data_IF_825721855148
#
_entry.id   IF_825721855148
#
_cell.length_a   1.000
_cell.length_b   1.000
_cell.length_c   1.000
_cell.angle_alpha   90.00
_cell.angle_beta   90.00
_cell.angle_gamma   90.00
#
_symmetry.space_group_name_H-M   'P 1'
#
loop_
_entity.id
_entity.type
_entity.pdbx_description
1 polymer ?
#
# COMPACT_ATOMS: atom_id res chain seq x y z
N UNK A 1 -1.77 18.98 -19.17
CA UNK A 1 -1.77 17.66 -18.77
C UNK A 1 -2.82 17.01 -19.25
N UNK A 2 -3.09 15.86 -19.56
CA UNK A 2 -3.88 15.25 -20.30
C UNK A 2 -4.93 14.59 -19.40
N UNK A 3 -6.28 14.47 -20.41
CA UNK A 3 -7.15 13.95 -19.31
C UNK A 3 -7.01 12.40 -19.15
N UNK A 4 -6.09 11.48 -19.88
CA UNK A 4 -6.14 10.33 -19.82
C UNK A 4 -4.99 9.53 -18.08
N UNK A 5 -4.63 10.91 -18.26
CA UNK A 5 -3.49 10.69 -16.94
C UNK A 5 -4.14 10.25 -16.32
N UNK A 6 -5.56 11.79 -15.70
CA UNK A 6 -6.33 11.78 -14.54
C UNK A 6 -7.07 10.39 -14.35
N UNK A 7 -7.64 10.09 -15.33
CA UNK A 7 -8.34 8.46 -15.70
C UNK A 7 -7.49 7.61 -15.21
N UNK A 8 -6.72 7.91 -15.21
CA UNK A 8 -5.25 6.44 -14.69
C UNK A 8 -5.47 6.53 -13.15
N UNK A 9 -5.32 8.21 -12.73
CA UNK A 9 -5.13 7.85 -11.34
C UNK A 9 -6.62 7.71 -10.37
N UNK A 10 -7.55 7.80 -11.45
CA UNK A 10 -8.85 7.40 -10.45
C UNK A 10 -9.47 6.46 -10.44
N UNK A 11 -8.93 5.72 -12.16
CA UNK A 11 -9.23 4.12 -11.88
C UNK A 11 -8.12 3.28 -10.33
N UNK A 12 -7.20 3.89 -10.24
CA UNK A 12 -6.37 3.43 -9.30
C UNK A 12 -7.06 3.19 -7.75
N UNK A 13 -7.87 4.63 -7.66
CA UNK A 13 -8.55 5.26 -6.41
C UNK A 13 -9.58 4.21 -6.58
N UNK A 14 -10.30 3.75 -7.49
CA UNK A 14 -11.58 2.91 -7.43
C UNK A 14 -11.05 1.55 -7.08
N UNK A 15 -9.72 0.78 -7.38
CA UNK A 15 -9.90 -0.35 -7.49
C UNK A 15 -9.24 -0.14 -6.25
N UNK A 16 -8.42 0.62 -4.97
CA UNK A 16 -8.55 0.68 -4.18
C UNK A 16 -9.15 1.77 -3.07
N UNK A 17 -10.35 1.60 -3.30
CA UNK A 17 -10.78 3.25 -2.11
C UNK A 17 -9.95 3.12 -1.24
N UNK A 18 -9.75 4.00 -0.53
CA UNK A 18 -8.89 4.78 1.00
C UNK A 18 -10.22 4.49 1.82
N UNK A 19 -10.29 3.83 2.76
CA UNK A 19 -11.07 3.93 3.93
C UNK A 19 -11.60 5.04 4.52
N UNK A 20 -12.42 6.03 4.71
CA UNK A 20 -12.42 7.12 5.35
C UNK A 20 -11.48 7.53 6.65
N UNK A 21 -11.11 8.62 6.25
CA UNK A 21 -10.11 9.76 7.00
C UNK A 21 -10.73 11.20 6.23
N UNK A 22 -11.58 11.66 7.36
CA UNK A 22 -11.39 13.34 7.05
C UNK A 22 -10.50 13.97 7.96
N UNK A 23 -9.98 14.95 6.60
CA UNK A 23 -9.15 15.73 7.10
C UNK A 23 -9.58 16.89 6.12
N UNK A 24 -10.16 17.98 6.65
CA UNK A 24 -10.72 19.50 6.62
C UNK A 24 -9.82 20.06 7.46
N UNK A 25 -9.39 21.43 6.74
CA UNK A 25 -9.62 22.63 6.91
C UNK A 25 -8.11 23.35 7.98
N UNK A 26 -7.95 24.79 6.82
CA UNK A 26 -7.54 26.01 7.83
C UNK A 26 -6.44 26.11 7.62
N UNK A 27 -5.76 27.40 7.47
CA UNK A 27 -6.25 28.47 6.44
C UNK A 27 -5.67 29.19 5.98
N UNK A 28 -5.83 30.73 4.76
CA UNK A 28 -5.38 31.47 4.78
C UNK A 28 -4.25 31.95 4.53
N UNK A 29 -3.64 32.28 2.73
CA UNK A 29 -3.84 33.78 1.91
C UNK A 29 -3.01 34.49 2.73
N UNK A 30 -1.93 35.68 1.83
CA UNK A 30 -2.51 35.84 0.54
C UNK A 30 -1.09 36.80 0.22
N UNK A 31 -0.86 37.38 -1.53
CA UNK A 31 0.44 37.45 -1.55
C UNK A 31 -0.34 39.05 -2.30
N UNK A 32 0.76 40.29 -1.32
CA UNK A 32 0.85 41.04 -2.71
C UNK A 32 2.06 41.84 -1.78
N UNK A 33 2.76 42.75 -2.63
CA UNK A 33 4.09 43.29 -2.72
C UNK A 33 3.40 44.72 -2.77
N UNK A 34 4.39 45.55 -1.89
CA UNK A 34 5.05 47.08 -1.50
C UNK A 34 6.10 47.39 -1.00
N UNK A 35 7.46 47.77 -1.21
CA UNK A 35 7.95 48.63 -0.25
C UNK A 35 7.80 50.23 -0.48
N UNK A 36 8.52 51.23 0.34
CA UNK A 36 9.64 50.84 1.33
C UNK A 36 9.36 52.07 2.54
N UNK A 37 10.10 52.07 3.87
CA UNK A 37 10.80 53.00 4.27
C UNK A 37 11.37 52.64 5.68
N UNK A 38 13.04 53.37 5.78
CA UNK A 38 13.85 52.56 6.65
C UNK A 38 13.78 53.63 7.76
N UNK A 39 13.60 53.60 8.96
CA UNK A 39 13.80 54.17 10.57
C UNK A 39 14.90 53.26 11.05
N UNK A 40 16.48 54.01 11.35
CA UNK A 40 17.31 53.79 12.07
C UNK A 40 17.61 52.83 13.32
N UNK A 41 16.01 53.31 13.89
CA UNK A 41 16.17 52.63 15.69
C UNK A 41 15.74 51.27 15.78
N UNK A 42 15.37 50.08 14.45
CA UNK A 42 14.93 48.80 14.78
C UNK A 42 16.16 48.27 14.96
N UNK A 43 17.17 48.50 14.18
CA UNK A 43 18.60 47.34 14.50
C UNK A 43 19.20 47.35 15.69
N UNK A 44 18.74 48.13 16.74
CA UNK A 44 19.43 48.10 18.07
C UNK A 44 18.32 47.28 18.71
N UNK A 45 16.98 46.74 18.85
CA UNK A 45 15.86 45.89 19.23
C UNK A 45 15.88 44.56 18.30
N UNK A 46 16.57 44.09 17.32
CA UNK A 46 16.72 43.26 17.19
C UNK A 46 17.80 42.71 17.30
N UNK A 47 19.04 43.21 17.50
CA UNK A 47 20.45 43.03 18.43
C UNK A 47 19.69 42.47 19.71
N UNK A 48 19.04 43.04 20.59
CA UNK A 48 19.39 43.21 21.77
C UNK A 48 17.88 41.39 22.17
N UNK A 49 17.10 41.42 20.87
CA UNK A 49 16.31 40.17 20.59
C UNK A 49 17.09 38.66 20.58
N UNK A 50 18.48 39.17 19.41
CA UNK A 50 18.86 37.79 19.25
C UNK A 50 19.60 37.68 20.32
N UNK A 51 20.49 39.08 20.85
CA UNK A 51 21.49 38.22 22.45
C UNK A 51 20.43 37.55 23.04
N UNK A 52 19.35 38.31 23.89
CA UNK A 52 18.74 37.34 24.65
C UNK A 52 18.25 36.28 24.53
N UNK A 53 17.91 35.54 22.93
CA UNK A 53 17.80 34.06 22.83
C UNK A 53 18.73 33.65 22.71
N UNK A 54 19.89 33.66 22.79
CA UNK A 54 21.32 33.22 22.51
C UNK A 54 21.58 32.99 24.03
N UNK A 55 21.41 33.91 25.12
CA UNK A 55 21.47 33.79 26.75
C UNK A 55 19.96 33.29 27.11
N UNK A 56 19.19 32.43 26.81
CA UNK A 56 18.40 32.25 26.89
C UNK A 56 18.42 30.40 26.39
N UNK A 57 19.29 30.53 25.20
CA UNK A 57 19.59 29.32 24.72
C UNK A 57 20.94 28.41 25.71
N UNK A 58 21.70 29.38 26.01
CA UNK A 58 22.94 28.60 26.68
C UNK A 58 22.51 28.59 28.29
N UNK A 59 21.66 29.29 28.76
CA UNK A 59 20.97 29.03 30.07
C UNK A 59 20.60 27.36 30.02
N UNK A 60 19.57 27.25 28.88
CA UNK A 60 19.14 26.05 28.37
C UNK A 60 20.02 24.40 28.38
N UNK A 61 20.62 24.53 27.66
CA UNK A 61 22.16 23.71 27.59
C UNK A 61 23.09 23.84 29.11
N UNK A 62 23.00 24.67 30.33
CA UNK A 62 23.43 24.64 31.29
C UNK A 62 22.41 23.87 31.89
N UNK A 63 21.52 24.34 31.73
CA UNK A 63 20.18 23.44 33.15
C UNK A 63 19.65 21.93 32.53
N UNK A 64 20.49 21.69 31.55
CA UNK A 64 20.44 20.62 30.83
C UNK A 64 21.39 19.17 31.36
N UNK A 65 22.64 19.88 31.74
CA UNK A 65 23.79 18.79 32.42
C UNK A 65 23.83 18.89 33.62
N UNK A 66 22.98 18.99 34.34
CA UNK A 66 22.92 19.01 35.68
C UNK A 66 22.18 17.51 36.49
N UNK A 67 21.31 16.82 35.53
CA UNK A 67 20.53 15.82 35.76
C UNK A 67 21.24 14.38 35.36
N UNK A 68 22.28 14.21 35.96
CA UNK A 68 23.00 13.02 35.66
C UNK A 68 23.79 12.34 36.72
N UNK A 69 23.39 12.39 37.97
CA UNK A 69 23.31 11.17 38.94
C UNK A 69 22.47 11.77 40.25
N UNK A 70 21.75 9.36 40.03
CA UNK A 70 21.32 9.64 41.90
C UNK A 70 20.10 9.61 41.46
N UNK A 71 19.04 8.23 41.28
CA UNK A 71 18.39 7.61 42.60
C UNK A 71 17.72 6.11 41.80
N UNK A 72 17.83 5.31 42.34
CA UNK A 72 17.92 3.88 41.79
C UNK A 72 16.57 3.34 42.51
N UNK A 73 16.19 2.37 41.74
CA UNK A 73 14.64 1.28 42.03
C UNK A 73 13.35 1.58 42.01
N UNK A 74 12.55 1.16 41.68
CA UNK A 74 12.67 -0.21 41.02
C UNK A 74 11.33 0.10 39.65
N UNK A 75 11.29 -1.03 38.75
CA UNK A 75 10.71 -0.88 37.77
C UNK A 75 9.22 -1.33 37.44
N UNK A 76 8.51 -0.21 37.04
CA UNK A 76 7.01 -0.53 36.65
C UNK A 76 7.29 -0.82 35.08
N UNK A 77 7.33 -2.62 35.05
CA UNK A 77 7.69 -3.13 33.41
C UNK A 77 6.18 -2.78 32.40
N UNK A 78 6.78 -1.63 32.08
CA UNK A 78 6.15 -1.82 30.45
C UNK A 78 5.84 -2.85 29.85
N UNK A 79 4.70 -3.49 30.08
CA UNK A 79 3.69 -4.56 28.84
C UNK A 79 4.04 -3.69 27.42
N UNK A 80 4.59 -4.33 26.54
CA UNK A 80 4.46 -3.87 25.14
C UNK A 80 3.38 -4.67 24.43
N UNK A 81 1.77 -3.82 24.83
CA UNK A 81 0.51 -4.20 23.94
C UNK A 81 0.86 -3.90 22.69
N UNK A 82 1.43 -4.79 21.85
CA UNK A 82 1.59 -4.66 20.81
C UNK A 82 0.04 -5.45 20.20
N UNK A 83 -0.99 -4.76 20.03
CA UNK A 83 -2.19 -5.38 19.30
C UNK A 83 -3.05 -4.29 18.76
N UNK A 84 -2.92 -4.28 17.37
CA UNK A 84 -3.50 -3.81 16.57
C UNK A 84 -4.36 -4.57 15.97
N UNK A 85 -5.78 -4.73 16.46
CA UNK A 85 -7.08 -5.33 16.49
C UNK A 85 -7.39 -4.69 15.35
N UNK A 86 -6.96 -4.39 13.90
CA UNK A 86 -7.66 -4.15 13.16
C UNK A 86 -7.52 -4.66 11.66
N UNK A 87 -6.77 -5.48 11.51
CA UNK A 87 -6.47 -6.10 10.07
C UNK A 87 -6.35 -7.56 10.49
N UNK A 88 -7.54 -8.44 10.46
CA UNK A 88 -7.20 -9.85 9.94
C UNK A 88 -8.34 -9.84 8.74
N UNK A 89 -7.01 -10.33 7.46
CA UNK A 89 -7.34 -10.55 6.22
C UNK A 89 -8.41 -11.75 6.23
N UNK A 90 -9.23 -11.93 5.63
CA UNK A 90 -10.01 -12.72 4.54
C UNK A 90 -9.13 -14.05 4.41
N UNK A 91 -8.71 -14.63 5.35
CA UNK A 91 -7.55 -15.63 4.88
C UNK A 91 -8.54 -16.78 5.06
N UNK A 92 -8.33 -17.82 3.62
CA UNK A 92 -9.38 -18.90 3.88
C UNK A 92 -8.66 -20.06 4.87
N UNK A 93 -9.68 -20.88 5.78
CA UNK A 93 -9.98 -21.46 6.80
C UNK A 93 -8.50 -22.69 6.32
N UNK A 94 -7.26 -23.28 7.08
CA UNK A 94 -6.40 -23.66 6.80
C UNK A 94 -6.76 -24.95 7.84
N UNK A 95 -6.52 -26.21 7.27
CA UNK A 95 -6.36 -27.28 8.19
C UNK A 95 -5.17 -27.83 8.68
N UNK A 96 -5.53 -28.04 9.73
CA UNK A 96 -4.02 -29.04 10.87
C UNK A 96 -3.44 -30.34 10.27
N UNK A 97 -2.44 -30.70 9.49
CA UNK A 97 -2.23 -31.61 9.35
C UNK A 97 -1.46 -32.30 10.23
N UNK A 98 0.10 -32.18 10.78
CA UNK A 98 0.41 -32.43 11.77
C UNK A 98 1.89 -31.37 12.44
N UNK A 99 2.23 -32.12 13.51
CA UNK A 99 3.40 -31.36 13.82
C UNK A 99 4.33 -32.14 14.71
N UNK A 100 5.77 -31.78 14.33
CA UNK A 100 6.71 -32.54 14.45
C UNK A 100 7.86 -31.74 15.17
N UNK A 101 8.42 -32.35 16.21
CA UNK A 101 9.66 -31.95 17.14
C UNK A 101 11.03 -32.62 16.61
N UNK A 102 11.81 -31.62 15.66
CA UNK A 102 12.88 -32.58 15.33
C UNK A 102 14.42 -32.27 15.80
N UNK A 103 14.69 -32.71 16.50
CA UNK A 103 16.10 -32.25 17.54
C UNK A 103 17.07 -32.41 16.48
N UNK A 104 18.05 -31.19 16.66
CA UNK A 104 19.49 -30.98 15.82
C UNK A 104 20.53 -30.53 17.01
N UNK A 105 21.54 -30.70 16.59
CA UNK A 105 22.88 -30.65 17.76
C UNK A 105 22.43 -30.05 18.69
N UNK A 106 22.10 -28.56 18.45
CA UNK A 106 22.18 -27.12 20.03
C UNK A 106 21.07 -26.51 19.23
N UNK A 107 19.99 -27.33 18.49
CA UNK A 107 18.39 -26.39 18.42
C UNK A 107 17.57 -27.32 18.22
N UNK A 108 16.56 -26.85 18.79
CA UNK A 108 14.94 -28.21 18.19
C UNK A 108 13.83 -26.92 17.10
N UNK A 109 14.16 -27.86 16.41
CA UNK A 109 13.25 -27.21 15.38
C UNK A 109 11.72 -27.90 15.50
N UNK A 110 10.92 -27.14 15.63
CA UNK A 110 9.31 -27.38 15.19
C UNK A 110 8.57 -26.81 14.21
N UNK A 111 8.01 -28.21 13.87
CA UNK A 111 7.47 -27.79 12.15
C UNK A 111 5.59 -28.08 12.75
N UNK A 112 4.71 -27.26 11.85
CA UNK A 112 4.25 -27.16 11.86
C UNK A 112 3.30 -27.72 10.34
N UNK A 113 2.41 -28.30 10.22
CA UNK A 113 2.36 -28.21 8.80
C UNK A 113 0.67 -28.30 8.56
N UNK A 114 0.07 -27.54 7.03
CA UNK A 114 -1.25 -27.47 6.96
C UNK A 114 -1.16 -27.50 5.92
N UNK A 115 -2.81 -27.72 4.84
CA UNK A 115 -2.96 -27.74 4.16
C UNK A 115 -3.21 -26.80 3.18
N UNK A 116 -2.81 -25.70 3.35
CA UNK A 116 -2.52 -24.40 2.78
C UNK A 116 -1.80 -23.16 4.00
N UNK A 117 -1.83 -21.79 3.05
CA UNK A 117 -0.93 -20.95 3.38
C UNK A 117 -2.17 -20.54 4.68
N UNK A 118 -1.77 -20.38 6.03
CA UNK A 118 -2.20 -19.43 7.54
C UNK A 118 -1.59 -18.32 7.69
N UNK A 119 -2.56 -17.23 8.65
CA UNK A 119 -2.16 -16.16 9.06
C UNK A 119 -1.53 -16.34 10.53
N UNK A 120 -0.76 -15.52 10.96
CA UNK A 120 0.16 -16.35 12.27
C UNK A 120 0.35 -14.87 13.36
N UNK A 121 0.64 -14.87 14.61
CA UNK A 121 1.27 -13.85 14.88
C UNK A 121 2.02 -14.27 15.94
N UNK A 122 3.03 -13.42 16.20
CA UNK A 122 4.42 -14.27 17.43
C UNK A 122 4.58 -12.59 18.46
N UNK A 123 3.99 -12.92 19.19
CA UNK A 123 4.75 -12.37 20.64
C UNK A 123 5.71 -12.85 21.30
N UNK A 124 7.19 -12.23 21.32
CA UNK A 124 8.00 -12.53 22.41
C UNK A 124 8.44 -11.96 23.60
N UNK A 125 7.52 -12.35 24.46
CA UNK A 125 8.00 -11.70 25.67
C UNK A 125 9.10 -12.08 26.67
N UNK A 126 10.28 -11.07 26.27
CA UNK A 126 11.64 -11.69 27.10
C UNK A 126 11.74 -11.71 28.26
N UNK A 127 10.71 -11.10 29.16
CA UNK A 127 11.15 -11.19 30.93
C UNK A 127 10.35 -12.39 31.17
N UNK A 128 9.67 -12.54 30.76
CA UNK A 128 8.81 -14.19 31.03
C UNK A 128 9.36 -15.46 30.00
N UNK A 129 10.16 -15.62 29.42
CA UNK A 129 11.05 -16.12 28.83
C UNK A 129 9.73 -17.38 27.74
N UNK A 130 8.72 -16.71 27.33
CA UNK A 130 7.71 -17.06 26.48
C UNK A 130 7.72 -16.66 25.16
N UNK A 131 7.35 -16.88 24.30
CA UNK A 131 6.88 -17.34 22.63
C UNK A 131 5.49 -17.95 22.82
N UNK A 132 4.88 -16.77 22.13
CA UNK A 132 3.16 -17.03 22.14
C UNK A 132 3.16 -16.66 20.29
N UNK A 133 2.51 -17.58 20.14
CA UNK A 133 2.30 -17.43 18.62
C UNK A 133 0.76 -18.06 18.05
N UNK A 134 0.28 -17.17 18.25
CA UNK A 134 -1.33 -17.30 17.68
C UNK A 134 -1.64 -17.47 16.30
N UNK A 135 -2.01 -18.96 15.77
CA UNK A 135 -2.46 -19.28 14.50
C UNK A 135 -4.09 -18.63 14.15
N UNK A 136 -4.12 -18.76 13.38
CA UNK A 136 -5.63 -17.80 12.67
C UNK A 136 -6.28 -18.70 11.53
N UNK A 137 -7.43 -18.34 11.84
CA UNK A 137 -8.33 -19.26 10.85
C UNK A 137 -7.62 -20.78 10.77
N UNK A 138 -7.61 -21.45 11.65
CA UNK A 138 -6.92 -22.71 11.59
C UNK A 138 -8.52 -23.98 11.86
N UNK A 139 -8.38 -25.00 11.19
CA UNK A 139 -9.70 -25.98 11.31
C UNK A 139 -8.54 -27.39 11.89
N UNK A 140 -9.01 -27.31 13.17
CA UNK A 140 -8.30 -28.69 13.88
C UNK A 140 -9.47 -30.03 13.77
N UNK A 141 -10.53 -29.80 13.40
CA UNK A 141 -11.59 -30.92 13.11
C UNK A 141 -10.86 -32.46 12.53
N UNK A 142 -10.35 -32.20 11.17
CA UNK A 142 -9.48 -33.15 10.36
C UNK A 142 -8.43 -34.03 10.95
N UNK A 143 -7.74 -33.12 12.29
CA UNK A 143 -6.90 -34.00 13.02
C UNK A 143 -7.65 -34.35 14.50
N UNK A 144 -8.43 -33.65 15.21
CA UNK A 144 -9.37 -34.27 16.48
C UNK A 144 -10.06 -34.97 15.91
N UNK A 145 -10.93 -35.38 15.19
CA UNK A 145 -12.00 -36.75 14.79
C UNK A 145 -12.91 -36.28 15.91
N UNK A 146 -13.42 -37.53 16.87
CA UNK A 146 -14.63 -37.36 17.43
C UNK A 146 -13.92 -36.75 19.23
N UNK A 147 -13.21 -36.19 19.36
CA UNK A 147 -12.06 -35.83 20.58
C UNK A 147 -13.04 -34.36 21.00
N UNK A 148 -13.18 -34.01 22.01
CA UNK A 148 -13.48 -32.64 22.66
C UNK A 148 -12.24 -31.44 22.55
N UNK A 149 -12.51 -30.16 22.24
CA UNK A 149 -11.54 -29.30 21.84
C UNK A 149 -10.40 -28.94 22.41
N UNK A 150 -10.71 -29.34 23.76
CA UNK A 150 -9.55 -29.37 25.00
C UNK A 150 -8.85 -30.65 25.00
N UNK A 151 -9.17 -31.69 24.79
CA UNK A 151 -8.36 -33.27 24.61
C UNK A 151 -8.08 -33.15 23.64
N UNK A 152 -8.28 -32.37 22.17
CA UNK A 152 -7.48 -31.93 21.12
C UNK A 152 -6.49 -31.57 21.27
N UNK A 153 -6.83 -29.86 21.32
CA UNK A 153 -5.83 -29.04 22.03
C UNK A 153 -4.65 -29.98 22.85
N UNK A 154 -4.62 -30.66 24.07
CA UNK A 154 -4.09 -31.29 25.16
C UNK A 154 -3.13 -32.66 24.05
N UNK A 155 -3.71 -33.16 22.83
CA UNK A 155 -3.31 -34.19 22.22
C UNK A 155 -2.24 -33.79 21.52
N UNK A 156 -2.44 -32.95 20.53
CA UNK A 156 -1.23 -32.28 20.21
C UNK A 156 -0.60 -31.46 20.58
N UNK A 157 -0.86 -30.16 21.12
CA UNK A 157 0.03 -29.10 21.61
C UNK A 157 0.70 -29.72 22.45
N UNK A 158 0.11 -30.37 23.68
CA UNK A 158 0.75 -30.57 25.34
C UNK A 158 1.90 -31.28 24.97
N UNK A 159 2.89 -30.34 24.97
CA UNK A 159 4.43 -31.39 25.09
C UNK A 159 5.52 -30.50 25.92
N UNK A 160 6.09 -31.48 26.44
CA UNK A 160 7.30 -31.12 27.51
C UNK A 160 8.56 -31.54 27.11
N UNK A 161 9.08 -30.77 26.66
CA UNK A 161 10.69 -31.22 25.66
C UNK A 161 11.66 -30.52 26.62
N UNK A 162 13.07 -30.72 26.68
CA UNK A 162 13.82 -30.15 27.39
C UNK A 162 14.20 -28.88 27.20
N UNK A 163 13.87 -28.60 26.03
CA UNK A 163 14.56 -27.09 25.56
C UNK A 163 13.20 -26.45 25.88
N UNK A 164 11.50 -26.37 26.17
CA UNK A 164 10.38 -25.72 26.15
C UNK A 164 9.41 -26.81 26.44
N UNK A 165 8.09 -26.26 27.28
CA UNK A 165 7.12 -26.95 27.41
C UNK A 165 6.49 -26.00 25.98
N UNK A 166 5.15 -26.87 25.46
CA UNK A 166 4.01 -26.05 24.85
C UNK A 166 2.55 -26.18 25.04
N UNK A 167 1.93 -25.29 25.39
CA UNK A 167 0.45 -25.67 25.02
C UNK A 167 -0.23 -24.72 24.48
N UNK A 168 -1.77 -25.23 23.74
CA UNK A 168 -2.50 -24.26 23.17
C UNK A 168 -3.72 -24.02 23.78
N UNK A 169 -4.22 -22.64 23.12
CA UNK A 169 -5.82 -22.51 23.95
C UNK A 169 -6.01 -21.66 23.13
N UNK A 170 -7.50 -21.62 23.16
CA UNK A 170 -8.64 -21.33 22.11
C UNK A 170 -8.64 -20.05 22.75
N UNK A 171 -8.81 -19.46 21.58
CA UNK A 171 -9.00 -17.39 21.86
C UNK A 171 -10.44 -17.65 22.29
N UNK A 172 -10.86 -16.38 23.22
CA UNK A 172 -12.63 -16.49 23.96
C UNK A 172 -12.97 -15.62 22.61
N UNK A 173 -14.38 -16.67 22.34
CA UNK A 173 -15.16 -15.93 21.10
C UNK A 173 -14.76 -15.60 19.93
N UNK A 174 -13.38 -16.23 19.65
CA UNK A 174 -13.05 -16.16 18.40
C UNK A 174 -12.68 -17.97 17.85
N UNK A 175 -14.11 -18.28 16.24
CA UNK A 175 -13.69 -19.50 16.09
C UNK A 175 -12.32 -19.60 15.28
N UNK A 176 -11.72 -20.67 15.56
CA UNK A 176 -10.60 -21.01 14.55
C UNK A 176 -9.37 -19.82 14.75
N UNK A 177 -8.92 -19.79 16.18
CA UNK A 177 -7.95 -19.21 16.94
C UNK A 177 -7.90 -19.60 17.64
N UNK A 178 -5.92 -20.20 17.85
CA UNK A 178 -5.71 -20.74 18.84
C UNK A 178 -4.53 -20.26 19.03
N UNK A 179 -4.17 -20.12 20.03
CA UNK A 179 -2.72 -19.19 20.87
C UNK A 179 -1.82 -20.69 21.16
N UNK A 180 -0.77 -20.78 21.04
CA UNK A 180 0.95 -21.93 21.01
C UNK A 180 1.50 -20.65 22.44
N UNK A 181 1.55 -21.24 23.02
CA UNK A 181 2.31 -21.22 24.63
C UNK A 181 3.38 -21.49 24.45
N UNK A 182 4.59 -21.36 24.26
CA UNK A 182 5.86 -22.10 24.39
C UNK A 182 6.39 -21.49 25.86
N UNK A 183 7.03 -21.99 26.92
CA UNK A 183 7.57 -21.46 28.18
C UNK A 183 9.28 -22.34 27.96
N UNK A 184 9.98 -21.56 27.39
CA UNK A 184 10.79 -21.87 27.01
C UNK A 184 12.24 -21.76 28.03
N UNK A 185 12.77 -23.07 28.07
CA UNK A 185 14.00 -23.59 29.60
C UNK A 185 14.98 -23.41 29.30
N UNK A 186 15.44 -22.77 30.51
CA UNK A 186 17.15 -22.54 30.10
C UNK A 186 17.19 -21.30 29.65
N UNK A 187 18.60 -21.14 29.25
CA UNK A 187 19.12 -19.96 28.24
C UNK A 187 18.47 -20.05 26.71
N UNK A 188 17.60 -21.00 26.45
CA UNK A 188 16.70 -21.23 25.33
C UNK A 188 16.19 -19.90 24.93
N UNK A 189 16.43 -19.74 23.60
CA UNK A 189 15.84 -18.34 23.11
C UNK A 189 15.11 -18.92 21.84
N UNK A 190 14.04 -17.81 20.54
CA UNK A 190 13.63 -17.91 19.62
C UNK A 190 14.74 -17.37 18.79
N UNK A 191 15.67 -18.44 18.07
CA UNK A 191 16.34 -18.57 17.22
C UNK A 191 16.08 -17.88 15.78
N UNK A 192 14.92 -18.78 15.06
CA UNK A 192 14.42 -18.56 13.52
C UNK A 192 13.04 -18.92 13.98
N UNK A 193 12.56 -18.15 12.78
CA UNK A 193 10.78 -18.67 12.73
C UNK A 193 10.64 -18.33 11.20
N UNK A 194 10.22 -19.52 10.11
CA UNK A 194 10.35 -19.79 8.79
C UNK A 194 9.12 -20.57 8.47
N UNK A 195 8.44 -19.29 7.61
CA UNK A 195 7.36 -19.86 6.69
C UNK A 195 7.33 -20.07 5.46
N UNK A 196 7.40 -21.76 4.91
CA UNK A 196 6.90 -21.70 3.47
C UNK A 196 6.03 -22.18 3.20
N UNK A 197 5.05 -20.77 2.13
CA UNK A 197 4.16 -20.64 1.78
C UNK A 197 3.61 -21.67 0.85
N UNK A 198 4.67 -22.21 0.27
CA UNK A 198 4.26 -23.64 -0.95
C UNK A 198 3.92 -24.54 -0.49
N UNK A 199 4.59 -24.79 0.70
CA UNK A 199 4.13 -25.73 1.60
C UNK A 199 3.23 -25.87 2.59
N UNK A 200 3.04 -25.03 2.98
CA UNK A 200 1.95 -25.05 4.18
C UNK A 200 2.59 -24.91 5.62
N UNK A 201 3.78 -24.57 5.44
CA UNK A 201 4.97 -25.52 6.38
C UNK A 201 5.67 -23.94 7.54
N UNK A 202 5.26 -24.27 8.65
CA UNK A 202 5.60 -23.31 10.07
C UNK A 202 6.84 -23.76 10.45
N UNK A 203 8.05 -23.13 10.46
CA UNK A 203 9.05 -23.97 11.29
C UNK A 203 9.89 -23.17 12.18
N UNK A 204 9.65 -23.50 13.64
CA UNK A 204 10.10 -22.62 15.03
C UNK A 204 11.29 -23.45 15.37
N UNK A 205 12.43 -22.47 15.33
CA UNK A 205 13.94 -22.95 16.05
C UNK A 205 13.90 -22.47 16.80
N UNK A 206 14.39 -22.89 17.87
CA UNK A 206 15.05 -22.83 19.61
C UNK A 206 16.21 -23.22 20.00
N UNK A 207 17.19 -22.29 19.96
CA UNK A 207 18.65 -22.92 20.68
C UNK A 207 18.96 -21.59 21.42
N UNK A 208 20.59 -21.82 22.30
CA UNK A 208 21.30 -20.91 22.86
C UNK A 208 22.26 -20.22 21.59
N UNK A 209 22.28 -19.00 22.24
CA UNK A 209 22.85 -18.15 21.67
C UNK A 209 24.41 -18.28 21.80
N UNK A 210 25.23 -19.60 20.55
CA UNK A 210 26.17 -19.61 20.68
C UNK A 210 27.12 -18.42 19.83
N UNK A 211 28.12 -17.54 20.76
CA UNK A 211 29.40 -16.97 19.57
C UNK A 211 29.93 -17.33 18.46
N UNK A 212 29.61 -17.94 17.75
CA UNK A 212 30.31 -17.74 16.13
C UNK A 212 31.79 -17.87 16.51
N UNK A 213 32.55 -18.94 16.33
CA UNK A 213 33.56 -19.41 16.10
C UNK A 213 34.36 -18.45 15.44
N UNK A 214 35.61 -17.42 15.44
CA UNK A 214 36.55 -16.81 14.68
C UNK A 214 36.62 -16.98 13.50
N UNK A 215 36.49 -17.90 12.80
CA UNK A 215 37.04 -17.77 11.18
C UNK A 215 35.80 -17.91 9.65
N UNK A 216 35.11 -17.76 10.16
CA UNK A 216 33.88 -17.78 9.53
C UNK A 216 33.15 -15.95 9.30
N UNK A 217 33.86 -15.11 8.24
CA UNK A 217 33.25 -13.19 8.31
C UNK A 217 31.51 -13.43 8.49
N UNK A 218 30.77 -14.58 8.56
CA UNK A 218 29.26 -14.07 7.81
C UNK A 218 28.72 -14.55 9.42
N UNK A 219 28.66 -14.15 10.45
CA UNK A 219 27.85 -14.26 11.59
C UNK A 219 27.77 -13.28 12.53
N UNK A 220 27.63 -11.98 12.30
CA UNK A 220 27.06 -10.88 12.70
C UNK A 220 25.42 -11.04 12.55
N UNK A 221 25.10 -12.18 13.03
CA UNK A 221 23.64 -12.19 12.77
C UNK A 221 22.74 -12.13 13.69
N UNK A 222 22.43 -10.79 14.72
CA UNK A 222 21.45 -10.75 15.26
C UNK A 222 20.92 -9.63 13.94
N UNK A 223 20.37 -9.89 13.13
CA UNK A 223 20.11 -8.36 12.04
C UNK A 223 18.46 -8.94 12.19
N UNK A 224 17.85 -7.77 13.11
CA UNK A 224 16.60 -6.91 12.96
C UNK A 224 15.48 -7.83 12.99
N UNK A 225 14.98 -7.69 13.74
CA UNK A 225 13.83 -7.17 14.13
C UNK A 225 12.33 -7.67 13.32
N UNK A 226 12.19 -9.35 13.43
CA UNK A 226 11.21 -10.21 13.36
C UNK A 226 9.69 -8.98 13.41
N UNK A 227 9.45 -8.05 13.49
CA UNK A 227 8.64 -7.46 13.46
C UNK A 227 8.08 -6.52 12.12
N UNK A 228 8.65 -7.06 10.75
CA UNK A 228 7.60 -6.39 9.98
C UNK A 228 7.58 -7.12 8.80
N UNK A 229 7.16 -8.87 8.63
CA UNK A 229 6.77 -8.91 7.38
C UNK A 229 5.93 -8.11 7.26
N UNK A 230 6.30 -7.00 6.65
CA UNK A 230 5.17 -6.43 5.30
C UNK A 230 4.47 -7.09 4.34
N UNK A 231 3.07 -7.22 4.14
CA UNK A 231 2.93 -7.67 3.38
C UNK A 231 2.95 -7.45 1.50
N UNK A 232 2.87 -8.33 0.69
CA UNK A 232 3.88 -7.73 -0.39
C UNK A 232 2.42 -6.71 -0.78
N UNK A 233 1.57 -6.50 -0.71
CA UNK A 233 0.51 -5.60 -0.77
C UNK A 233 0.76 -4.23 -0.19
N UNK A 234 1.36 -4.37 1.44
CA UNK A 234 1.55 -3.06 2.42
C UNK A 234 2.87 -2.78 1.87
N UNK A 235 3.89 -3.43 1.35
CA UNK A 235 5.19 -3.09 0.55
C UNK A 235 5.11 -2.79 -0.80
N UNK A 236 3.90 -2.60 -1.46
CA UNK A 236 3.32 -1.68 -2.41
C UNK A 236 2.54 -0.53 -2.20
N UNK A 237 2.02 -0.65 -1.06
CA UNK A 237 1.14 0.65 -0.66
C UNK A 237 2.24 1.80 0.05
N UNK A 238 2.85 1.08 1.21
CA UNK A 238 4.51 1.98 1.37
C UNK A 238 5.17 2.13 0.32
N UNK A 239 5.71 1.78 -0.71
CA UNK A 239 6.14 2.00 -2.04
C UNK A 239 5.77 3.33 -2.76
N UNK A 240 4.07 3.12 -2.59
CA UNK A 240 3.43 3.70 -3.47
C UNK A 240 3.09 4.89 -2.72
N UNK A 241 3.20 5.26 -1.52
CA UNK A 241 3.26 6.89 -0.96
C UNK A 241 4.71 7.29 -0.84
N UNK A 242 5.78 7.07 -1.05
CA UNK A 242 6.56 7.15 -1.42
C UNK A 242 7.13 7.89 -2.73
N UNK A 243 5.98 7.66 -3.75
CA UNK A 243 6.15 8.32 -5.05
C UNK A 243 5.97 9.86 -4.82
N UNK A 244 4.42 10.41 -3.75
CA UNK A 244 4.70 11.46 -3.78
C UNK A 244 5.63 12.61 -2.63
N UNK A 245 6.35 11.99 -2.71
CA UNK A 245 6.81 12.69 -1.45
C UNK A 245 8.64 12.11 -1.71
N UNK A 246 8.72 11.44 -1.79
CA UNK A 246 10.30 11.05 -2.66
C UNK A 246 10.34 10.16 -3.65
N UNK A 247 10.11 10.67 -5.21
CA UNK A 247 9.77 9.62 -6.35
C UNK A 247 10.89 9.08 -6.67
N UNK A 248 11.78 8.94 -6.41
CA UNK A 248 12.93 8.02 -6.93
C UNK A 248 13.47 6.93 -6.05
N UNK A 249 12.99 6.74 -4.34
CA UNK A 249 12.98 6.23 -3.63
C UNK A 249 11.29 5.16 -3.63
N UNK A 250 10.29 5.82 -3.75
CA UNK A 250 9.37 5.12 -4.59
C UNK A 250 9.23 4.26 -5.75
N UNK A 251 10.02 4.42 -6.84
CA UNK A 251 10.23 4.08 -7.69
C UNK A 251 11.11 2.59 -7.31
N UNK A 252 12.49 2.71 -6.79
CA UNK A 252 13.49 2.08 -6.55
C UNK A 252 12.90 0.97 -5.42
N UNK A 253 11.85 1.16 -4.77
CA UNK A 253 11.18 0.12 -4.00
C UNK A 253 10.41 -0.71 -4.58
N UNK A 254 9.50 -0.11 -5.52
CA UNK A 254 9.00 -0.97 -6.51
C UNK A 254 9.54 -1.84 -7.59
N UNK A 255 10.51 -1.34 -7.87
CA UNK A 255 11.47 -2.32 -8.67
C UNK A 255 12.24 -3.49 -8.10
N UNK A 256 12.38 -3.35 -6.76
CA UNK A 256 12.86 -4.45 -5.87
C UNK A 256 11.42 -5.26 -5.55
N UNK A 257 10.43 -4.75 -5.27
CA UNK A 257 9.17 -5.25 -5.28
C UNK A 257 8.95 -6.73 -6.39
N UNK A 258 9.12 -5.56 -7.16
CA UNK A 258 9.04 -6.44 -8.46
C UNK A 258 10.02 -7.84 -9.15
N UNK A 259 11.39 -7.31 -8.72
CA UNK A 259 12.01 -8.25 -8.57
C UNK A 259 12.21 -9.44 -8.50
N UNK A 260 11.67 -9.56 -6.84
CA UNK A 260 11.47 -10.30 -5.91
C UNK A 260 10.15 -11.25 -6.31
N UNK A 261 9.23 -10.34 -6.87
CA UNK A 261 7.60 -10.90 -7.23
C UNK A 261 7.15 -10.67 -8.83
N UNK A 262 7.89 -11.53 -9.54
CA UNK A 262 7.69 -11.04 -11.00
C UNK A 262 6.27 -10.69 -11.61
N UNK A 263 5.49 -10.97 -11.03
CA UNK A 263 3.86 -11.95 -11.14
C UNK A 263 2.64 -10.82 -10.79
N UNK A 264 3.66 -10.28 -9.31
CA UNK A 264 2.94 -8.94 -8.69
C UNK A 264 2.58 -7.43 -9.97
N UNK A 265 1.13 -7.81 -10.24
CA UNK A 265 0.75 -7.03 -11.10
C UNK A 265 0.59 -5.41 -10.75
N UNK A 266 0.70 -5.08 -9.50
CA UNK A 266 -0.19 -4.15 -9.02
C UNK A 266 1.11 -2.90 -9.43
N UNK A 267 2.62 -3.96 -8.66
CA UNK A 267 3.69 -3.13 -8.70
C UNK A 267 4.46 -2.65 -10.20
N UNK A 268 3.95 -3.53 -11.28
CA UNK A 268 3.89 -3.56 -12.43
C UNK A 268 3.25 -2.27 -13.41
N UNK A 269 2.09 -2.38 -12.81
CA UNK A 269 1.18 -1.44 -13.52
C UNK A 269 1.82 0.05 -12.81
N UNK A 270 1.87 0.41 -11.45
CA UNK A 270 2.35 1.56 -10.94
C UNK A 270 3.53 2.07 -11.95
N UNK A 271 4.53 0.60 -11.65
CA UNK A 271 5.85 1.26 -12.40
C UNK A 271 5.47 2.15 -13.98
N UNK A 272 5.06 1.23 -14.41
CA UNK A 272 4.95 1.60 -16.12
C UNK A 272 3.61 2.98 -15.88
N UNK A 273 3.00 3.33 -15.13
CA UNK A 273 2.70 4.62 -14.57
C UNK A 273 3.33 6.10 -14.66
N UNK A 274 4.43 5.50 -14.17
CA UNK A 274 5.49 6.99 -13.32
C UNK A 274 6.51 6.34 -14.46
N UNK A 275 6.73 5.45 -14.82
CA UNK A 275 7.77 5.75 -16.24
C UNK A 275 7.03 6.93 -17.65
N UNK A 276 5.80 6.30 -17.44
CA UNK A 276 4.99 7.33 -18.57
C UNK A 276 5.10 8.51 -18.16
N UNK A 277 4.98 8.69 -16.82
CA UNK A 277 4.91 9.89 -16.29
C UNK A 277 6.07 11.21 -16.27
N UNK A 278 7.07 10.13 -16.41
CA UNK A 278 8.32 10.75 -16.54
C UNK A 278 9.14 10.12 -17.87
N UNK A 279 8.62 10.35 -19.17
CA UNK A 279 8.75 9.66 -20.24
C UNK A 279 9.62 9.27 -20.72
N UNK A 280 9.73 7.93 -19.53
CA UNK A 280 10.55 6.69 -19.67
C UNK A 280 10.31 5.79 -20.47
N UNK A 281 9.90 5.76 -21.81
CA UNK A 281 9.14 5.01 -22.76
C UNK A 281 9.60 3.76 -22.99
N UNK A 282 10.77 3.55 -23.26
CA UNK A 282 11.76 2.47 -23.23
C UNK A 282 11.13 1.26 -21.89
N UNK A 283 11.34 1.82 -20.25
CA UNK A 283 11.22 1.05 -19.76
C UNK A 283 9.69 0.53 -19.34
N UNK A 284 8.97 1.53 -19.76
CA UNK A 284 7.51 1.39 -19.98
C UNK A 284 7.31 0.77 -20.66
N UNK A 285 7.64 0.47 -21.92
CA UNK A 285 7.16 -0.33 -22.92
C UNK A 285 7.93 -2.07 -22.49
N UNK A 286 8.90 -2.23 -21.92
CA UNK A 286 9.63 -3.55 -21.36
C UNK A 286 8.75 -4.25 -20.40
N UNK A 287 8.09 -2.98 -19.22
CA UNK A 287 7.38 -3.93 -18.16
C UNK A 287 6.13 -4.27 -18.94
N UNK A 288 5.56 -3.33 -19.87
CA UNK A 288 4.29 -3.72 -20.67
C UNK A 288 3.86 -5.13 -21.06
N UNK A 289 5.33 -5.15 -22.02
CA UNK A 289 5.92 -6.77 -22.70
C UNK A 289 5.97 -7.69 -22.02
N UNK A 290 6.57 -7.42 -20.80
CA UNK A 290 6.79 -8.77 -20.04
C UNK A 290 5.47 -9.00 -19.26
N UNK A 291 4.93 -8.06 -19.12
CA UNK A 291 3.48 -8.09 -18.21
C UNK A 291 2.31 -9.07 -19.30
N UNK A 292 2.36 -8.26 -20.38
CA UNK A 292 1.59 -9.53 -21.33
C UNK A 292 2.03 -10.89 -21.23
N UNK A 293 3.34 -11.46 -20.82
CA UNK A 293 4.24 -12.62 -21.16
C UNK A 293 3.43 -13.27 -19.94
N UNK A 294 3.33 -12.54 -18.79
CA UNK A 294 3.17 -12.83 -16.89
C UNK A 294 1.50 -12.79 -17.44
N UNK A 295 0.70 -11.93 -17.43
CA UNK A 295 -0.79 -12.30 -18.01
C UNK A 295 -1.73 -12.56 -18.71
N UNK A 296 -1.51 -13.93 -19.17
CA UNK A 296 -2.12 -14.39 -20.30
C UNK A 296 -3.65 -13.65 -20.42
N UNK A 297 -3.97 -13.17 -21.46
CA UNK A 297 -5.67 -12.95 -21.52
C UNK A 297 -6.24 -11.62 -20.33
N UNK A 298 -5.40 -11.11 -19.99
CA UNK A 298 -4.90 -9.81 -19.31
C UNK A 298 -5.31 -8.29 -20.28
N UNK A 299 -6.33 -8.06 -20.70
CA UNK A 299 -6.79 -6.80 -21.07
C UNK A 299 -6.08 -5.52 -20.90
N UNK A 300 -5.47 -5.25 -19.08
CA UNK A 300 -4.81 -4.20 -18.71
C UNK A 300 -3.75 -3.69 -19.47
N UNK A 301 -3.06 -4.72 -20.23
CA UNK A 301 -1.47 -3.95 -20.17
C UNK A 301 -1.82 -3.89 -21.52
N UNK A 302 -2.79 -4.24 -22.98
CA UNK A 302 -3.26 -3.58 -24.18
C UNK A 302 -3.44 -2.23 -23.46
N UNK A 303 -4.50 -1.93 -22.46
CA UNK A 303 -4.94 -0.69 -22.16
C UNK A 303 -3.59 0.58 -22.10
N UNK A 304 -2.64 -0.27 -21.26
CA UNK A 304 -0.87 0.55 -20.71
C UNK A 304 -0.18 0.61 -22.38
N UNK A 305 -0.15 -0.59 -23.20
CA UNK A 305 0.14 -0.09 -24.11
C UNK A 305 -0.41 1.08 -25.32
N UNK A 306 -1.62 0.94 -25.14
CA UNK A 306 -2.27 2.19 -25.37
C UNK A 306 -2.17 3.28 -25.18
N UNK A 307 -1.74 3.46 -23.78
CA UNK A 307 -1.58 4.65 -22.67
C UNK A 307 -0.10 5.33 -23.25
N UNK A 308 0.93 4.29 -23.32
CA UNK A 308 2.05 4.23 -23.81
C UNK A 308 2.24 5.35 -25.17
N UNK A 309 1.71 4.48 -26.12
CA UNK A 309 1.35 5.49 -27.40
C UNK A 309 0.66 6.52 -27.33
N UNK A 310 -0.75 6.70 -26.74
CA UNK A 310 -0.57 8.25 -26.62
C UNK A 310 0.32 9.09 -26.06
N UNK A 311 0.94 8.55 -24.86
CA UNK A 311 2.12 9.68 -24.32
C UNK A 311 3.21 9.74 -25.44
N UNK A 312 3.57 9.33 -26.08
CA UNK A 312 4.07 9.09 -27.85
C UNK A 312 3.36 10.13 -28.74
N UNK A 313 2.12 10.34 -28.48
CA UNK A 313 1.25 11.42 -29.28
C UNK A 313 1.71 10.45 -30.69
N UNK A 314 1.04 9.06 -30.33
CA UNK A 314 0.23 7.91 -31.75
C UNK A 314 -0.72 7.61 -31.45
N UNK A 315 -1.69 8.37 -31.49
CA UNK A 315 -2.82 8.29 -30.79
C UNK A 315 -3.72 6.86 -32.24
N UNK A 316 -3.05 7.07 -33.48
CA UNK A 316 -3.25 6.24 -34.51
C UNK A 316 -3.12 4.36 -34.10
N UNK A 317 -1.79 4.57 -33.27
CA UNK A 317 -1.13 3.41 -32.77
C UNK A 317 -2.34 3.04 -31.98
N UNK A 318 -2.75 3.65 -30.93
CA UNK A 318 -2.93 3.51 -29.61
C UNK A 318 -4.72 2.91 -30.01
N UNK A 319 -5.20 3.37 -31.00
CA UNK A 319 -6.30 2.70 -31.62
C UNK A 319 -6.22 1.74 -32.03
N UNK A 320 -5.21 1.39 -32.94
CA UNK A 320 -5.23 0.37 -33.80
C UNK A 320 -5.16 -1.03 -32.60
N UNK A 321 -4.51 -0.91 -31.43
CA UNK A 321 -4.49 -1.17 -30.26
C UNK A 321 -5.42 -1.57 -29.47
N UNK A 322 -6.05 -0.52 -29.04
CA UNK A 322 -7.80 -0.85 -28.41
C UNK A 322 -8.69 -1.41 -29.76
N UNK A 323 -8.54 -1.54 -30.82
CA UNK A 323 -9.75 -2.02 -31.45
C UNK A 323 -8.84 -3.82 -31.86
N UNK A 324 -8.07 -4.16 -31.88
CA UNK A 324 -7.66 -5.23 -31.71
C UNK A 324 -8.46 -6.27 -31.03
N UNK A 325 -8.75 -5.68 -29.68
CA UNK A 325 -9.61 -6.71 -29.14
C UNK A 325 -10.99 -5.90 -28.47
N UNK A 326 -12.04 -6.84 -28.32
CA UNK A 326 -13.39 -5.82 -28.19
C UNK A 326 -13.93 -6.91 -26.62
N UNK A 327 -13.48 -6.34 -25.56
CA UNK A 327 -13.81 -7.01 -24.20
C UNK A 327 -15.13 -6.80 -24.03
N UNK A 328 -16.08 -7.38 -23.37
CA UNK A 328 -17.92 -7.29 -22.78
C UNK A 328 -17.48 -5.99 -22.14
N UNK A 329 -18.49 -4.98 -22.73
CA UNK A 329 -18.92 -3.30 -22.20
C UNK A 329 -19.02 -2.89 -21.14
N UNK A 330 -19.60 -4.35 -20.35
CA UNK A 330 -20.34 -3.76 -19.19
C UNK A 330 -19.06 -3.78 -18.24
N UNK A 331 -18.77 -4.53 -18.51
CA UNK A 331 -17.59 -5.35 -17.39
C UNK A 331 -16.15 -4.18 -17.79
N UNK A 332 -15.61 -3.47 -18.94
CA UNK A 332 -14.83 -3.06 -19.11
C UNK A 332 -14.42 -1.53 -19.47
N UNK A 333 -15.58 -0.79 -18.74
CA UNK A 333 -16.03 0.58 -19.13
C UNK A 333 -14.59 1.50 -19.02
N UNK A 334 -13.58 1.16 -18.34
CA UNK A 334 -12.52 2.31 -18.20
C UNK A 334 -11.89 1.78 -19.17
N UNK A 335 -12.27 0.74 -20.22
CA UNK A 335 -11.39 0.50 -21.43
C UNK A 335 -12.00 1.08 -22.49
N UNK A 336 -13.13 1.45 -22.53
CA UNK A 336 -14.16 2.01 -23.47
C UNK A 336 -14.10 3.39 -23.42
N UNK A 337 -13.64 4.31 -22.00
CA UNK A 337 -13.24 5.23 -21.96
C UNK A 337 -12.08 6.16 -22.59
N UNK A 338 -11.12 5.02 -22.27
CA UNK A 338 -9.70 5.25 -22.91
C UNK A 338 -9.83 5.13 -24.35
N UNK A 339 -10.69 4.66 -25.01
CA UNK A 339 -11.00 4.07 -26.29
C UNK A 339 -11.28 5.23 -26.81
N UNK A 340 -12.72 5.98 -26.32
CA UNK A 340 -13.12 7.04 -26.48
C UNK A 340 -12.26 8.21 -26.30
N UNK A 341 -11.22 8.64 -25.90
CA UNK A 341 -10.25 9.66 -24.96
C UNK A 341 -9.34 9.65 -26.61
N UNK A 342 -9.27 8.03 -27.13
CA UNK A 342 -8.50 7.74 -28.15
C UNK A 342 -8.82 8.90 -29.50
N UNK A 343 -10.37 8.43 -29.25
CA UNK A 343 -11.06 9.26 -30.79
C UNK A 343 -11.04 10.24 -30.89
N UNK A 344 -10.90 11.12 -29.49
CA UNK A 344 -10.89 12.44 -29.54
C UNK A 344 -9.22 12.60 -29.68
N UNK A 345 -8.10 12.44 -29.49
CA UNK A 345 -7.15 12.60 -29.89
C UNK A 345 -6.87 11.97 -31.36
N UNK A 346 -7.42 11.45 -32.37
CA UNK A 346 -7.46 11.40 -33.84
C UNK A 346 -8.94 12.10 -34.15
N UNK A 347 -8.95 13.09 -33.55
CA UNK A 347 -10.06 14.24 -34.28
C UNK A 347 -10.98 13.16 -34.57
N UNK A 348 -11.74 12.08 -34.06
CA UNK A 348 -12.82 11.54 -33.95
C UNK A 348 -13.81 11.71 -33.52
N UNK A 349 -14.41 13.00 -33.56
CA UNK A 349 -15.17 13.66 -31.96
C UNK A 349 -17.05 12.78 -32.11
N UNK A 350 -17.12 12.42 -32.92
CA UNK A 350 -18.72 11.41 -33.31
C UNK A 350 -18.60 10.24 -32.89
N UNK A 351 -17.40 9.50 -32.92
CA UNK A 351 -17.12 7.76 -32.30
C UNK A 351 -17.12 8.17 -30.73
N UNK A 352 -15.88 9.64 -30.70
CA UNK A 352 -15.88 9.47 -28.79
C UNK A 352 -17.12 10.16 -28.05
N UNK A 353 -18.09 11.22 -28.43
CA UNK A 353 -19.55 11.23 -28.01
C UNK A 353 -20.04 10.36 -27.90
N UNK A 354 -20.26 9.05 -28.89
CA UNK A 354 -21.48 8.42 -28.58
C UNK A 354 -20.66 6.81 -28.05
N UNK A 355 -19.65 7.25 -27.65
CA UNK A 355 -18.83 5.82 -26.74
C UNK A 355 -19.35 6.29 -25.38
N UNK A 356 -18.77 7.88 -25.07
CA UNK A 356 -18.91 8.65 -23.63
C UNK A 356 -20.52 8.09 -23.30
N UNK A 357 -21.40 8.84 -24.02
CA UNK A 357 -22.61 8.91 -23.86
C UNK A 357 -23.37 7.42 -23.86
N UNK A 358 -22.86 6.22 -24.01
CA UNK A 358 -23.05 4.96 -23.61
C UNK A 358 -22.19 4.30 -22.59
N UNK A 359 -21.24 5.25 -22.03
CA UNK A 359 -20.71 5.23 -20.80
C UNK A 359 -21.42 5.68 -19.66
N UNK A 360 -21.89 7.16 -19.85
CA UNK A 360 -23.01 7.29 -18.77
C UNK A 360 -24.25 7.09 -18.80
N UNK A 361 -24.52 6.32 -19.74
CA UNK A 361 -25.54 5.59 -19.67
C UNK A 361 -25.65 4.47 -18.53
N UNK A 362 -24.24 4.24 -18.31
CA UNK A 362 -24.48 2.78 -17.15
C UNK A 362 -23.66 3.65 -16.22
N UNK A 363 -23.03 4.48 -15.88
CA UNK A 363 -22.44 5.59 -14.82
C UNK A 363 -22.85 7.11 -15.11
N UNK A 364 -24.10 7.83 -15.11
CA UNK A 364 -24.19 9.12 -15.07
C UNK A 364 -23.43 10.12 -14.09
N UNK A 365 -22.56 9.44 -13.05
CA UNK A 365 -22.55 10.65 -12.01
C UNK A 365 -20.39 10.96 -12.60
N UNK A 366 -20.49 10.47 -13.76
CA UNK A 366 -18.95 10.05 -13.73
C UNK A 366 -18.14 11.22 -14.34
N UNK A 367 -17.69 12.12 -13.60
CA UNK A 367 -17.94 13.81 -13.97
C UNK A 367 -16.43 13.63 -15.23
N UNK A 368 -15.65 12.86 -15.42
CA UNK A 368 -14.63 13.02 -16.18
C UNK A 368 -15.20 12.25 -17.42
N UNK A 369 -16.51 11.57 -17.79
CA UNK A 369 -16.77 11.05 -18.92
C UNK A 369 -17.58 12.34 -19.34
N UNK A 370 -17.99 13.20 -19.08
CA UNK A 370 -19.62 14.17 -19.34
C UNK A 370 -18.36 15.06 -19.61
N UNK A 371 -16.72 15.64 -18.95
CA UNK A 371 -16.07 16.13 -19.81
C UNK A 371 -15.67 16.20 -21.05
N UNK A 372 -15.03 14.71 -21.41
CA UNK A 372 -14.78 13.94 -22.54
C UNK A 372 -15.77 14.42 -23.83
N UNK A 373 -17.53 13.86 -22.95
CA UNK A 373 -18.60 14.16 -24.04
C UNK A 373 -18.00 15.43 -24.18
N UNK A 374 -18.18 16.77 -23.45
CA UNK A 374 -18.44 18.15 -23.41
C UNK A 374 -17.39 18.44 -24.23
N UNK A 375 -16.36 18.30 -24.42
CA UNK A 375 -15.08 18.32 -25.32
C UNK A 375 -15.35 17.66 -26.67
N UNK A 376 -15.95 16.42 -26.71
CA UNK A 376 -16.23 15.83 -28.12
C UNK A 376 -17.49 16.57 -29.01
N UNK A 377 -18.41 17.13 -27.82
CA UNK A 377 -19.76 17.26 -28.35
C UNK A 377 -19.03 19.09 -28.98
N UNK A 378 -18.50 20.07 -28.87
CA UNK A 378 -17.79 20.98 -28.78
C UNK A 378 -17.01 21.42 -29.96
N UNK A 379 -16.11 20.26 -30.13
CA UNK A 379 -15.49 19.99 -31.61
C UNK A 379 -16.17 19.53 -32.72
N UNK A 380 -17.21 18.99 -32.23
CA UNK A 380 -18.76 18.90 -33.46
C UNK A 380 -19.11 20.09 -33.65
N UNK A 381 -19.29 20.97 -32.67
CA UNK A 381 -19.92 22.51 -32.92
C UNK A 381 -21.40 22.50 -32.14
N UNK A 382 -21.56 21.33 -31.67
CA UNK A 382 -22.69 21.63 -30.67
C UNK A 382 -22.43 22.28 -29.21
N UNK A 383 -22.84 23.33 -29.21
CA UNK A 383 -22.36 24.28 -28.43
C UNK A 383 -23.46 24.39 -27.47
N UNK A 384 -24.58 23.88 -27.67
CA UNK A 384 -25.39 23.67 -26.05
C UNK A 384 -25.05 22.41 -25.70
N UNK A 385 -25.29 21.32 -26.22
CA UNK A 385 -24.97 19.86 -25.73
C UNK A 385 -23.77 19.71 -24.57
N UNK A 386 -22.51 20.54 -25.41
CA UNK A 386 -21.49 20.93 -24.73
C UNK A 386 -21.67 21.35 -23.34
N UNK A 387 -21.93 22.50 -23.33
CA UNK A 387 -22.62 23.30 -22.42
C UNK A 387 -23.05 23.09 -20.93
N UNK A 388 -24.50 22.31 -21.41
CA UNK A 388 -24.95 21.19 -20.21
C UNK A 388 -23.66 19.78 -20.07
N UNK A 389 -23.15 19.43 -20.96
CA UNK A 389 -22.35 17.94 -20.71
C UNK A 389 -21.47 18.53 -19.07
N UNK A 390 -20.83 20.00 -19.36
CA UNK A 390 -19.70 20.61 -18.24
C UNK A 390 -20.30 21.34 -17.39
N UNK A 391 -21.50 21.52 -17.10
CA UNK A 391 -22.75 21.85 -16.38
C UNK A 391 -22.32 20.39 -15.15
N UNK A 392 -22.76 19.05 -16.21
CA UNK A 392 -23.08 18.19 -15.18
C UNK A 392 -21.41 17.89 -14.41
N UNK A 393 -20.28 18.56 -15.08
CA UNK A 393 -19.27 18.13 -14.05
C UNK A 393 -18.64 18.98 -12.93
N UNK A 394 -19.24 20.27 -13.05
CA UNK A 394 -19.38 20.95 -11.98
C UNK A 394 -19.25 20.74 -10.30
N UNK A 395 -19.82 20.38 -9.98
CA UNK A 395 -20.65 20.22 -8.31
C UNK A 395 -19.27 18.68 -7.96
N UNK A 396 -18.25 18.20 -9.22
CA UNK A 396 -17.74 16.73 -8.60
C UNK A 396 -16.69 17.29 -7.63
N UNK A 397 -16.61 16.68 -6.78
CA UNK A 397 -15.55 16.27 -5.80
C UNK A 397 -14.24 15.52 -6.50
N UNK A 398 -14.23 14.86 -7.34
CA UNK A 398 -13.68 14.08 -8.32
C UNK A 398 -13.24 15.04 -9.30
N UNK A 399 -12.85 15.84 -9.70
CA UNK A 399 -12.17 16.73 -10.94
C UNK A 399 -10.93 17.21 -9.95
N UNK A 400 -9.40 17.33 -10.47
CA UNK A 400 -8.44 17.80 -9.68
C UNK A 400 -8.77 19.30 -10.38
N UNK A 401 -8.19 20.29 -9.17
CA UNK A 401 -8.46 21.85 -9.64
C UNK A 401 -8.19 22.01 -10.81
N UNK A 402 -7.07 21.61 -11.39
CA UNK A 402 -6.91 22.14 -13.17
C UNK A 402 -8.03 21.73 -13.71
N UNK A 403 -8.71 21.02 -13.64
CA UNK A 403 -9.91 20.14 -14.84
C UNK A 403 -10.68 21.32 -13.98
N UNK A 404 -10.87 21.59 -13.27
CA UNK A 404 -12.38 22.41 -12.52
C UNK A 404 -12.23 23.62 -12.97
N UNK A 405 -10.79 24.74 -13.09
CA UNK A 405 -10.35 25.41 -13.58
C UNK A 405 -10.95 25.55 -15.18
N UNK A 406 -10.15 24.58 -15.83
CA UNK A 406 -10.34 24.60 -17.14
C UNK A 406 -12.29 24.49 -17.64
N UNK A 407 -12.97 23.58 -17.24
CA UNK A 407 -14.08 23.16 -17.21
C UNK A 407 -15.35 24.67 -16.79
N UNK A 408 -15.00 25.13 -15.81
CA UNK A 408 -15.60 26.52 -15.63
C UNK A 408 -14.97 28.03 -16.19
N UNK A 409 -13.74 27.84 -16.79
CA UNK A 409 -13.81 28.69 -17.72
C UNK A 409 -14.33 28.53 -19.09
N UNK A 410 -14.70 26.37 -19.53
CA UNK A 410 -15.17 26.90 -20.66
C UNK A 410 -17.15 26.92 -20.83
N UNK A 411 -17.25 26.30 -19.35
CA UNK A 411 -18.83 27.15 -19.43
C UNK A 411 -19.16 28.88 -19.90
N UNK A 412 -18.19 29.75 -19.24
CA UNK A 412 -18.36 31.08 -19.40
C UNK A 412 -18.16 31.25 -20.75
N UNK A 413 -17.00 30.65 -21.29
CA UNK A 413 -17.09 30.82 -22.78
C UNK A 413 -18.40 30.46 -23.54
N UNK A 414 -18.68 29.47 -23.31
CA UNK A 414 -20.02 28.88 -24.01
C UNK A 414 -21.43 29.40 -23.46
N UNK A 415 -21.22 30.55 -22.61
CA UNK A 415 -22.47 31.51 -21.80
C UNK A 415 -23.25 30.90 -20.99
N UNK A 416 -22.83 29.69 -20.61
CA UNK A 416 -23.39 29.82 -19.08
C UNK A 416 -22.70 30.59 -17.66
N UNK A 417 -23.38 29.78 -16.65
CA UNK A 417 -22.92 30.71 -15.42
C UNK A 417 -22.47 29.88 -14.36
N UNK A 418 -21.38 29.65 -14.14
CA UNK A 418 -20.62 28.71 -13.29
C UNK A 418 -21.19 28.24 -11.81
N UNK A 419 -22.25 29.83 -10.90
CA UNK A 419 -22.69 29.56 -9.81
C UNK A 419 -23.94 29.32 -10.07
N UNK A 420 -24.80 28.95 -11.26
CA UNK A 420 -25.71 28.40 -11.11
C UNK A 420 -26.45 27.50 -10.55
#
# INVERSE_FOLDING_TARGET
>A
MSLINEMLKDLEKRRNPPKKEDYFSNLRGTSTFSSPVFHKNSIFIFTLLTFSLLIFFVIAQLYSSDKILSAREPDTKSSLNLTDKTNKPDAPIANFLDMRILPQNETSQIEFNFTQPLWYEVQHNLDENKVLLTLNNLNLSPACGTLTLAACLDKLFLKNENDFSLEAKPFPNEKNQFQLVFSLHDEINLIALNYDELKGKLTVTLGHDTPATPDDPQQMSIKKNSHNMISLQDQYRAAWRLLDVEPNQGITKLEVILAENPSFKEARLGLISVFLQLKRFGDANQLIQEGKRLHLHDDTFIMMEARLQLAQNNPASAQKTLLSISPPFKSHLDYYALLAATFEKNQEYAQSAALYEKLLALRPTEAIWWLGLGVSQEALGDKNAALESYEHTFDSSELPPSLQSYVSTRIRELGGNPLA
#
